data_IF_687021902259
#
_entry.id   IF_687021902259
#
_cell.length_a   1.000
_cell.length_b   1.000
_cell.length_c   1.000
_cell.angle_alpha   90.00
_cell.angle_beta   90.00
_cell.angle_gamma   90.00
#
_symmetry.space_group_name_H-M   'P 1'
#
loop_
_entity.id
_entity.type
_entity.pdbx_description
1 polymer ?
#
# COMPACT_ATOMS: atom_id res chain seq x y z
N UNK A 1 13.10 -42.48 23.20
CA UNK A 1 12.56 -42.19 24.66
C UNK A 1 10.80 -42.48 24.31
N UNK A 2 10.04 -43.00 24.25
CA UNK A 2 8.61 -43.12 24.32
C UNK A 2 7.53 -42.18 25.28
N UNK A 3 7.08 -41.39 24.60
CA UNK A 3 6.04 -40.63 25.01
C UNK A 3 4.67 -41.15 24.71
N UNK A 4 3.87 -40.77 26.06
CA UNK A 4 2.66 -41.63 25.86
C UNK A 4 2.02 -39.96 25.73
N UNK A 5 0.92 -39.67 24.57
CA UNK A 5 0.12 -38.47 25.09
C UNK A 5 -1.12 -38.81 24.29
N UNK A 6 -2.08 -38.41 25.14
CA UNK A 6 -3.97 -38.32 24.79
C UNK A 6 -3.98 -37.23 23.48
N UNK A 7 -4.62 -38.13 22.94
CA UNK A 7 -5.14 -36.69 21.89
C UNK A 7 -7.06 -36.21 22.10
N UNK A 8 -6.72 -34.83 21.96
CA UNK A 8 -7.61 -34.00 22.51
C UNK A 8 -9.17 -35.05 22.10
N UNK A 9 -10.15 -34.51 22.75
CA UNK A 9 -11.91 -35.14 22.49
C UNK A 9 -12.26 -34.34 21.17
N UNK A 10 -11.74 -33.23 20.61
CA UNK A 10 -12.42 -32.40 19.74
C UNK A 10 -10.69 -32.54 18.72
N UNK A 11 -10.18 -34.39 18.57
CA UNK A 11 -9.08 -33.66 17.32
C UNK A 11 -10.11 -33.90 16.19
N UNK A 12 -9.00 -33.69 15.29
CA UNK A 12 -10.06 -33.70 13.56
C UNK A 12 -9.96 -34.80 13.38
N UNK A 13 -9.08 -35.68 13.55
CA UNK A 13 -9.49 -37.25 13.31
C UNK A 13 -10.47 -37.64 14.18
N UNK A 14 -11.76 -38.22 13.59
CA UNK A 14 -12.48 -38.82 14.69
C UNK A 14 -12.33 -40.17 15.52
N UNK A 15 -11.36 -41.07 14.54
CA UNK A 15 -10.79 -42.47 15.45
C UNK A 15 -9.46 -41.70 16.05
N UNK A 16 -8.84 -40.99 16.17
CA UNK A 16 -7.93 -40.72 16.92
C UNK A 16 -8.37 -39.74 18.73
N UNK A 17 -9.90 -38.91 18.35
CA UNK A 17 -10.17 -38.47 19.41
C UNK A 17 -9.95 -39.15 20.65
N UNK A 18 -9.65 -38.96 21.57
CA UNK A 18 -9.63 -39.09 23.06
C UNK A 18 -8.68 -40.49 23.45
N UNK A 19 -8.05 -40.92 22.42
CA UNK A 19 -7.09 -42.35 22.30
C UNK A 19 -5.52 -41.61 22.90
N UNK A 20 -5.47 -42.55 23.56
CA UNK A 20 -4.09 -42.67 24.31
C UNK A 20 -2.95 -43.11 23.53
N UNK A 21 -1.87 -42.68 22.18
CA UNK A 21 -1.22 -43.33 22.17
C UNK A 21 0.41 -42.75 22.38
N UNK A 22 1.03 -43.70 21.99
CA UNK A 22 2.38 -43.92 22.17
C UNK A 22 3.85 -43.54 21.20
N UNK A 23 4.78 -42.88 21.27
CA UNK A 23 5.46 -42.72 20.33
C UNK A 23 6.80 -42.69 20.66
N UNK A 24 7.04 -43.35 19.97
CA UNK A 24 8.90 -43.43 19.65
C UNK A 24 9.36 -42.97 19.55
N UNK A 25 10.20 -41.60 20.07
CA UNK A 25 10.60 -40.15 19.55
C UNK A 25 12.57 -41.09 19.65
N UNK A 26 12.90 -40.56 18.41
CA UNK A 26 14.65 -40.43 18.78
C UNK A 26 14.93 -39.53 18.24
N UNK A 27 15.82 -38.73 18.98
CA UNK A 27 16.63 -37.44 18.32
C UNK A 27 17.68 -37.94 18.06
N UNK A 28 17.79 -36.92 17.13
CA UNK A 28 18.32 -37.62 16.07
C UNK A 28 19.58 -36.06 15.93
N UNK A 29 19.22 -35.14 15.84
CA UNK A 29 20.13 -33.75 16.04
C UNK A 29 19.52 -32.61 16.65
N UNK A 30 20.36 -32.03 17.44
CA UNK A 30 19.15 -30.53 18.56
C UNK A 30 20.40 -29.25 17.85
N UNK A 31 19.93 -28.99 17.06
CA UNK A 31 20.38 -27.49 16.35
C UNK A 31 19.95 -26.30 17.39
N UNK A 32 20.97 -25.75 17.68
CA UNK A 32 20.87 -24.49 18.58
C UNK A 32 20.86 -23.22 17.40
N UNK A 33 20.24 -22.20 17.05
CA UNK A 33 20.75 -20.87 16.13
C UNK A 33 21.36 -20.16 17.01
N UNK A 34 22.97 -20.07 16.97
CA UNK A 34 23.40 -19.12 17.60
C UNK A 34 23.20 -17.57 16.75
N UNK A 35 23.31 -16.54 17.04
CA UNK A 35 23.34 -15.24 16.69
C UNK A 35 24.80 -14.68 16.40
N UNK A 36 25.42 -14.08 15.34
CA UNK A 36 26.60 -13.32 15.61
C UNK A 36 26.74 -12.23 16.25
N UNK A 37 27.94 -11.95 16.84
CA UNK A 37 28.00 -10.47 17.73
C UNK A 37 27.86 -9.49 16.52
N UNK A 38 27.11 -8.47 17.74
CA UNK A 38 26.82 -7.25 16.85
C UNK A 38 28.18 -6.52 16.74
N UNK A 39 29.23 -6.30 15.59
CA UNK A 39 30.26 -5.73 15.87
C UNK A 39 30.62 -5.71 14.14
N UNK A 40 32.03 -4.98 13.71
CA UNK A 40 32.51 -4.23 12.82
C UNK A 40 32.27 -5.40 11.68
N UNK A 41 32.40 -6.66 12.24
CA UNK A 41 32.33 -8.02 10.92
C UNK A 41 31.02 -8.19 10.61
N UNK A 42 29.93 -8.38 11.68
CA UNK A 42 28.55 -8.25 11.36
C UNK A 42 28.32 -7.13 10.41
N UNK A 43 28.49 -6.56 10.05
CA UNK A 43 28.20 -5.05 9.66
C UNK A 43 28.73 -5.18 8.29
N UNK A 44 29.94 -5.62 8.13
CA UNK A 44 30.67 -6.00 7.00
C UNK A 44 29.61 -7.49 6.04
N UNK A 45 29.80 -8.06 6.66
CA UNK A 45 28.97 -9.09 6.41
C UNK A 45 27.27 -9.04 5.78
N UNK A 46 26.54 -8.02 6.39
CA UNK A 46 25.29 -8.42 6.10
C UNK A 46 24.75 -6.76 5.57
N UNK A 47 25.71 -6.06 5.12
CA UNK A 47 25.71 -4.49 4.45
C UNK A 47 27.05 -4.26 3.52
N UNK A 48 26.87 -2.90 2.74
CA UNK A 48 28.30 -2.01 2.35
C UNK A 48 28.91 -1.38 3.34
N UNK A 49 28.39 -1.09 4.67
CA UNK A 49 29.02 -0.92 5.43
C UNK A 49 30.32 -1.11 6.14
N UNK A 50 31.47 -0.37 7.00
CA UNK A 50 32.46 -1.16 6.66
C UNK A 50 32.53 -1.19 8.87
N UNK A 51 32.07 -0.44 9.22
CA UNK A 51 31.91 -0.48 10.85
C UNK A 51 30.01 -0.13 11.01
N UNK A 52 29.79 -1.39 12.29
CA UNK A 52 28.33 -1.53 12.70
C UNK A 52 27.72 -0.09 13.06
N UNK A 53 28.90 1.37 13.58
CA UNK A 53 28.35 2.68 13.40
C UNK A 53 27.63 3.24 12.23
N UNK A 54 28.23 2.84 11.15
CA UNK A 54 27.88 3.43 9.71
C UNK A 54 26.54 2.54 9.67
N UNK A 55 26.78 1.34 10.00
CA UNK A 55 24.97 0.63 9.76
C UNK A 55 23.91 0.68 10.52
N UNK A 56 24.53 0.53 11.82
CA UNK A 56 23.27 1.83 12.48
C UNK A 56 22.76 3.22 12.04
N UNK A 57 23.82 4.18 11.95
CA UNK A 57 23.37 5.63 11.30
C UNK A 57 22.40 5.16 9.89
N UNK A 58 22.82 4.18 9.03
CA UNK A 58 22.29 4.68 7.64
C UNK A 58 20.74 3.38 8.04
N UNK A 59 20.26 2.74 8.71
CA UNK A 59 19.20 2.13 9.47
C UNK A 59 18.54 3.28 9.85
N UNK A 60 18.52 4.04 10.91
CA UNK A 60 18.48 5.09 11.50
C UNK A 60 17.93 5.91 10.50
N UNK A 61 18.83 6.73 9.64
CA UNK A 61 17.99 7.32 8.95
C UNK A 61 17.03 6.88 7.98
N UNK A 62 17.25 5.31 7.33
CA UNK A 62 16.19 5.17 7.36
C UNK A 62 15.18 5.09 7.40
N UNK A 63 14.76 4.72 8.84
CA UNK A 63 13.86 4.98 9.51
C UNK A 63 13.53 6.00 9.83
N UNK A 64 13.53 6.70 9.99
CA UNK A 64 13.10 8.60 10.33
C UNK A 64 12.69 9.27 9.00
N UNK A 65 13.01 8.84 8.17
CA UNK A 65 12.77 8.93 7.15
C UNK A 65 11.41 8.19 6.57
N UNK A 66 11.09 7.06 6.30
CA UNK A 66 10.24 6.24 6.40
C UNK A 66 8.75 6.71 7.38
N UNK A 67 9.48 6.86 8.79
CA UNK A 67 8.40 7.37 9.78
C UNK A 67 8.06 8.75 9.62
N UNK A 68 9.15 9.72 8.63
CA UNK A 68 8.34 10.71 8.53
C UNK A 68 7.33 11.12 7.35
N UNK A 69 7.38 10.17 6.45
CA UNK A 69 6.77 10.15 4.68
C UNK A 69 5.36 9.65 5.96
N UNK A 70 5.34 8.52 6.58
CA UNK A 70 4.13 8.01 6.99
C UNK A 70 3.41 8.75 7.75
N UNK A 71 4.31 9.77 8.30
CA UNK A 71 3.32 10.95 9.14
C UNK A 71 2.96 11.60 8.23
N UNK A 72 3.73 11.69 7.24
CA UNK A 72 2.58 12.71 6.87
C UNK A 72 1.63 12.67 6.08
N UNK A 73 1.55 11.35 5.29
CA UNK A 73 0.54 10.48 4.67
C UNK A 73 -0.74 10.68 5.26
N UNK A 74 -0.84 9.63 6.77
CA UNK A 74 -1.65 10.10 7.82
C UNK A 74 -1.79 11.18 8.34
N UNK A 75 -1.25 12.25 8.27
CA UNK A 75 -1.85 13.44 8.53
C UNK A 75 -2.61 14.25 7.38
N UNK A 76 -2.17 13.99 6.12
CA UNK A 76 -3.23 14.37 4.70
C UNK A 76 -4.19 13.74 4.68
N UNK A 77 -4.22 12.54 5.04
CA UNK A 77 -5.42 11.40 5.32
C UNK A 77 -6.46 11.59 5.98
N UNK A 78 -5.88 12.15 7.10
CA UNK A 78 -6.74 12.36 8.68
C UNK A 78 -7.34 13.83 7.98
N UNK A 79 -6.50 14.87 7.10
CA UNK A 79 -7.42 16.36 6.91
C UNK A 79 -8.25 16.32 5.94
N UNK A 80 -7.42 15.07 4.89
CA UNK A 80 -8.83 15.17 3.69
C UNK A 80 -9.89 14.43 4.39
N UNK A 81 -10.14 13.19 5.31
CA UNK A 81 -10.95 12.99 5.78
C UNK A 81 -12.17 13.91 6.40
N UNK A 82 -11.53 14.71 7.48
CA UNK A 82 -12.20 15.87 8.18
C UNK A 82 -12.80 17.17 7.05
N UNK A 83 -12.37 17.31 6.28
CA UNK A 83 -13.12 18.14 4.90
C UNK A 83 -14.54 17.25 4.43
N UNK A 84 -13.72 16.10 3.77
CA UNK A 84 -14.72 15.30 3.39
C UNK A 84 -16.14 14.58 3.94
N UNK A 85 -15.56 14.81 5.32
CA UNK A 85 -17.06 14.20 6.80
C UNK A 85 -17.80 15.66 6.62
N UNK A 86 -17.51 16.98 6.58
CA UNK A 86 -17.97 18.01 6.51
C UNK A 86 -18.63 18.37 5.21
N UNK A 87 -18.25 17.81 4.22
CA UNK A 87 -18.60 18.00 2.41
C UNK A 87 -20.31 17.26 2.48
N UNK A 88 -20.84 18.03 1.80
CA UNK A 88 -22.13 17.10 1.45
C UNK A 88 -21.90 17.00 -0.37
N UNK A 89 -21.90 15.78 -0.87
CA UNK A 89 -21.71 15.44 -1.82
C UNK A 89 -23.31 14.31 -2.11
N UNK A 90 -23.94 14.55 -3.42
CA UNK A 90 -24.78 13.68 -4.13
C UNK A 90 -23.95 12.93 -5.24
N UNK A 91 -23.85 11.73 -4.80
CA UNK A 91 -22.82 10.74 -5.96
C UNK A 91 -23.89 9.46 -6.26
N UNK A 92 -23.86 10.01 -8.11
CA UNK A 92 -25.11 9.12 -8.75
C UNK A 92 -24.82 7.78 -8.64
N UNK A 93 -25.08 6.64 -8.43
CA UNK A 93 -24.95 5.44 -8.45
C UNK A 93 -24.02 4.98 -10.07
N UNK A 94 -24.32 5.68 -10.98
CA UNK A 94 -23.29 5.28 -12.01
C UNK A 94 -21.81 5.40 -11.74
N UNK A 95 -21.35 6.50 -10.87
CA UNK A 95 -20.31 6.94 -10.52
C UNK A 95 -19.81 5.97 -9.46
N UNK A 96 -20.61 5.31 -9.19
CA UNK A 96 -20.00 4.59 -8.51
C UNK A 96 -19.55 2.91 -8.95
N UNK A 97 -20.40 2.61 -9.69
CA UNK A 97 -20.19 1.52 -10.28
C UNK A 97 -19.28 1.61 -11.29
N UNK A 98 -18.79 3.01 -12.07
CA UNK A 98 -17.78 2.93 -12.65
C UNK A 98 -16.14 2.53 -11.31
N UNK A 99 -16.50 3.50 -10.35
CA UNK A 99 -15.07 3.47 -9.48
C UNK A 99 -14.96 1.59 -9.66
N UNK A 100 -15.90 1.06 -8.90
CA UNK A 100 -16.08 0.01 -8.77
C UNK A 100 -15.86 -0.92 -9.61
N UNK A 101 -16.15 -0.88 -11.06
CA UNK A 101 -15.22 -1.16 -12.42
C UNK A 101 -13.53 -1.24 -12.32
N UNK A 102 -13.10 0.31 -12.00
CA UNK A 102 -11.78 0.28 -12.47
C UNK A 102 -11.08 -0.28 -11.33
N UNK A 103 -11.40 -0.44 -9.54
CA UNK A 103 -11.24 -1.32 -8.86
C UNK A 103 -10.86 -2.84 -8.72
N UNK A 104 -11.93 -2.85 -9.73
CA UNK A 104 -11.72 -4.80 -10.06
C UNK A 104 -10.91 -4.93 -10.85
N UNK A 105 -11.04 -3.93 -12.16
CA UNK A 105 -9.59 -4.01 -13.14
C UNK A 105 -8.30 -3.66 -12.61
N UNK A 106 -7.86 -3.13 -11.62
CA UNK A 106 -6.52 -2.93 -10.91
C UNK A 106 -6.45 -4.17 -9.87
N UNK A 107 -7.02 -4.98 -9.64
CA UNK A 107 -7.35 -6.38 -9.09
C UNK A 107 -6.70 -7.07 -9.85
N UNK A 108 -7.63 -7.19 -10.99
CA UNK A 108 -7.24 -8.38 -12.31
C UNK A 108 -5.41 -7.94 -12.70
N UNK A 109 -5.47 -6.81 -12.87
CA UNK A 109 -4.26 -6.36 -13.64
C UNK A 109 -3.06 -6.89 -12.55
N UNK A 110 -3.34 -6.06 -11.17
CA UNK A 110 -2.28 -7.44 -10.24
C UNK A 110 -2.30 -8.39 -10.31
N UNK A 111 -3.63 -9.01 -9.75
CA UNK A 111 -3.34 -10.58 -10.55
C UNK A 111 -2.65 -11.11 -11.72
N UNK A 112 -3.04 -10.43 -12.61
CA UNK A 112 -1.98 -10.92 -14.07
C UNK A 112 -0.45 -11.02 -13.96
N UNK A 113 -0.37 -10.10 -13.05
CA UNK A 113 1.33 -10.16 -12.67
C UNK A 113 1.64 -11.34 -11.98
N UNK A 114 1.33 -11.91 -11.34
CA UNK A 114 1.30 -12.82 -10.35
C UNK A 114 0.64 -14.12 -11.16
N UNK A 115 0.56 -14.18 -12.81
CA UNK A 115 -0.50 -15.32 -13.04
C UNK A 115 -1.23 -15.74 -12.76
N UNK A 116 -2.15 -14.91 -12.01
CA UNK A 116 -3.25 -15.24 -12.07
C UNK A 116 -4.75 -14.33 -12.18
N UNK A 117 -5.48 -15.25 -12.65
CA UNK A 117 -7.15 -14.79 -13.39
C UNK A 117 -7.70 -14.47 -12.33
N UNK A 118 -8.84 -13.24 -12.26
CA UNK A 118 -9.76 -13.16 -11.65
C UNK A 118 -10.63 -14.18 -10.99
N UNK A 119 -11.20 -14.86 -12.09
CA UNK A 119 -12.00 -16.37 -11.60
C UNK A 119 -11.40 -17.35 -10.88
N UNK A 120 -10.11 -17.28 -10.92
CA UNK A 120 -9.40 -18.43 -10.16
C UNK A 120 -9.00 -17.73 -8.53
N UNK A 121 -8.88 -16.10 -8.77
CA UNK A 121 -9.06 -15.94 -6.99
C UNK A 121 -10.23 -15.88 -6.44
N UNK A 122 -11.78 -15.52 -7.14
CA UNK A 122 -12.82 -15.26 -6.55
C UNK A 122 -12.90 -16.65 -5.99
N UNK A 123 -12.69 -17.90 -6.57
CA UNK A 123 -12.79 -19.14 -6.25
C UNK A 123 -11.79 -19.49 -4.85
N UNK A 124 -10.93 -19.09 -4.97
CA UNK A 124 -10.05 -19.31 -3.51
C UNK A 124 -10.41 -18.69 -2.21
N UNK A 125 -11.29 -17.80 -2.54
CA UNK A 125 -11.68 -16.83 -1.79
C UNK A 125 -13.16 -17.26 -1.63
N UNK A 126 -13.52 -17.90 -2.21
CA UNK A 126 -15.05 -18.82 -1.90
C UNK A 126 -16.21 -17.27 -2.05
N UNK A 127 -15.92 -16.06 -2.92
CA UNK A 127 -16.74 -15.17 -3.21
C UNK A 127 -16.99 -14.91 -4.61
N UNK A 128 -18.39 -14.46 -5.06
CA UNK A 128 -18.35 -14.13 -6.38
C UNK A 128 -18.26 -12.65 -7.15
N UNK A 129 -18.16 -12.23 -7.91
CA UNK A 129 -17.69 -11.16 -8.23
C UNK A 129 -18.61 -10.34 -7.88
N UNK A 130 -19.84 -10.34 -7.66
CA UNK A 130 -21.18 -9.28 -7.39
C UNK A 130 -21.00 -8.94 -5.97
N UNK A 131 -20.74 -9.74 -5.19
CA UNK A 131 -19.95 -9.97 -3.67
C UNK A 131 -18.90 -8.84 -3.28
N UNK A 132 -17.95 -9.29 -3.70
CA UNK A 132 -16.77 -8.39 -4.08
C UNK A 132 -17.03 -7.27 -4.72
N UNK A 133 -18.37 -6.66 -5.61
CA UNK A 133 -18.52 -5.56 -6.23
C UNK A 133 -18.98 -4.75 -4.69
N UNK A 134 -20.03 -5.49 -4.55
CA UNK A 134 -20.66 -4.99 -3.35
C UNK A 134 -19.99 -4.37 -2.49
N UNK A 135 -18.52 -5.40 -1.63
CA UNK A 135 -17.77 -5.06 -1.05
C UNK A 135 -16.55 -3.45 -0.96
N UNK A 136 -16.73 -3.45 -2.43
CA UNK A 136 -15.84 -2.25 -3.00
C UNK A 136 -16.84 -1.01 -2.74
N UNK A 137 -18.56 -1.15 -2.91
CA UNK A 137 -18.65 0.09 -3.08
C UNK A 137 -18.87 1.11 -1.88
N UNK A 138 -18.55 1.12 -0.75
CA UNK A 138 -18.67 2.37 0.17
C UNK A 138 -16.86 2.42 0.05
N UNK A 139 -15.86 1.84 -0.08
CA UNK A 139 -14.46 2.53 -0.91
C UNK A 139 -14.66 3.27 -1.51
N UNK A 140 -15.43 2.88 -2.49
CA UNK A 140 -15.79 3.18 -4.02
C UNK A 140 -16.27 4.95 -3.80
N UNK A 141 -17.55 5.02 -3.14
CA UNK A 141 -18.01 6.42 -2.37
C UNK A 141 -17.19 7.22 -1.64
N UNK A 142 -15.83 6.56 -1.14
CA UNK A 142 -15.51 7.17 0.14
C UNK A 142 -14.12 7.88 -1.19
N UNK A 143 -13.41 7.37 -1.97
CA UNK A 143 -12.91 7.60 -3.31
C UNK A 143 -13.45 8.87 -3.91
N UNK A 144 -14.58 8.89 -4.49
CA UNK A 144 -14.95 9.99 -5.67
C UNK A 144 -15.09 10.28 -4.31
N UNK A 145 -16.20 10.85 -3.16
CA UNK A 145 -15.95 11.86 -2.29
C UNK A 145 -14.79 12.72 -1.80
N UNK A 146 -13.91 12.15 -1.83
CA UNK A 146 -12.40 13.09 -1.99
C UNK A 146 -12.11 13.54 -3.34
N UNK A 147 -12.08 12.68 -4.22
CA UNK A 147 -11.65 13.49 -5.40
C UNK A 147 -12.97 14.96 -5.71
N UNK A 148 -14.21 14.70 -5.25
CA UNK A 148 -14.99 15.66 -5.66
C UNK A 148 -14.42 16.81 -4.86
N UNK A 149 -14.38 16.12 -3.51
CA UNK A 149 -14.28 16.93 -2.37
C UNK A 149 -12.64 18.02 -3.22
N UNK A 150 -11.58 17.48 -2.96
CA UNK A 150 -10.39 18.18 -3.36
C UNK A 150 -10.54 19.11 -4.96
N UNK A 151 -11.25 18.60 -5.86
CA UNK A 151 -11.70 19.51 -7.27
C UNK A 151 -12.34 20.94 -6.42
N UNK A 152 -13.62 20.76 -5.54
CA UNK A 152 -13.89 21.82 -5.33
C UNK A 152 -13.20 22.87 -4.46
N UNK A 153 -12.34 22.17 -3.99
CA UNK A 153 -11.09 23.45 -2.91
C UNK A 153 -10.17 23.47 -4.37
N UNK A 154 -9.81 23.02 -5.39
CA UNK A 154 -8.79 23.74 -6.36
C UNK A 154 -9.45 24.21 -7.00
N UNK A 155 -10.65 24.48 -7.41
CA UNK A 155 -11.44 25.34 -7.98
C UNK A 155 -12.13 26.58 -7.08
N UNK A 156 -12.26 26.64 -5.74
CA UNK A 156 -12.75 27.56 -4.78
C UNK A 156 -11.24 28.08 -4.25
N UNK A 157 -10.33 27.75 -4.36
CA UNK A 157 -8.91 28.87 -3.87
C UNK A 157 -8.25 28.46 -4.94
N UNK A 158 -8.76 28.57 -6.50
CA UNK A 158 -7.83 28.44 -7.74
C UNK A 158 -6.58 28.10 -7.80
N UNK A 159 -6.26 26.75 -7.56
CA UNK A 159 -5.44 26.19 -6.82
C UNK A 159 -5.21 25.75 -8.66
N UNK A 160 -3.67 26.40 -9.33
CA UNK A 160 -3.34 26.06 -10.60
C UNK A 160 -2.01 25.28 -10.48
N UNK A 161 -1.80 24.24 -11.12
CA UNK A 161 0.16 24.02 -11.83
C UNK A 161 0.68 25.02 -12.51
N UNK A 162 1.47 25.78 -12.17
CA UNK A 162 2.95 26.33 -13.33
C UNK A 162 3.45 25.18 -14.30
N UNK A 163 3.37 25.80 -15.29
CA UNK A 163 4.52 25.10 -16.49
C UNK A 163 5.74 24.76 -16.01
N UNK A 164 6.62 25.71 -15.30
CA UNK A 164 7.51 25.38 -14.63
C UNK A 164 7.33 23.87 -13.40
N UNK A 165 6.14 24.13 -12.86
CA UNK A 165 6.12 22.99 -12.11
C UNK A 165 6.05 21.49 -12.97
N UNK A 166 5.23 21.33 -14.47
CA UNK A 166 4.51 20.17 -14.80
C UNK A 166 6.29 19.95 -15.73
N UNK A 167 6.87 20.98 -16.09
CA UNK A 167 8.20 20.64 -16.79
C UNK A 167 9.03 19.85 -15.70
N UNK A 168 9.37 20.49 -14.80
CA UNK A 168 10.35 20.07 -13.38
C UNK A 168 9.55 18.46 -13.43
N UNK A 169 8.68 18.41 -13.01
CA UNK A 169 7.54 16.73 -12.82
C UNK A 169 8.54 16.09 -13.90
N UNK A 170 7.92 16.61 -15.22
CA UNK A 170 8.38 15.68 -16.66
C UNK A 170 9.83 15.39 -16.52
N UNK A 171 10.94 16.26 -16.29
CA UNK A 171 12.35 16.56 -15.97
C UNK A 171 12.77 14.94 -14.93
N UNK A 172 11.96 15.18 -13.79
CA UNK A 172 12.03 14.17 -12.40
C UNK A 172 11.83 12.42 -13.40
N UNK A 173 10.18 12.51 -14.20
CA UNK A 173 9.90 11.36 -14.62
C UNK A 173 10.93 10.80 -15.59
N UNK A 174 11.38 11.72 -16.59
CA UNK A 174 12.24 11.40 -17.77
C UNK A 174 13.55 10.53 -16.89
N UNK A 175 14.60 11.09 -15.86
CA UNK A 175 15.56 10.98 -15.52
C UNK A 175 15.31 9.59 -14.35
N UNK A 176 14.08 9.20 -14.54
CA UNK A 176 13.95 8.25 -13.51
C UNK A 176 13.72 6.48 -14.40
N UNK A 177 13.16 6.97 -16.15
CA UNK A 177 12.39 5.96 -16.64
C UNK A 177 14.55 6.01 -17.72
N UNK A 178 14.93 6.76 -17.73
CA UNK A 178 16.19 6.85 -18.45
C UNK A 178 15.89 7.36 -19.65
N UNK A 179 15.05 7.90 -19.89
CA UNK A 179 14.07 8.52 -21.15
C UNK A 179 14.74 9.98 -21.00
N UNK A 180 14.67 10.50 -21.96
CA UNK A 180 14.78 12.19 -22.52
C UNK A 180 13.53 12.67 -22.67
N UNK A 181 13.38 13.87 -22.06
CA UNK A 181 12.44 14.85 -22.10
C UNK A 181 11.43 14.90 -23.15
N UNK A 182 12.11 15.43 -24.28
CA UNK A 182 11.10 15.35 -25.47
C UNK A 182 10.34 14.08 -26.01
N UNK A 183 10.86 13.18 -25.66
CA UNK A 183 10.06 11.67 -25.83
C UNK A 183 9.10 11.49 -25.32
N UNK A 184 8.80 11.64 -23.75
CA UNK A 184 8.09 12.05 -22.81
C UNK A 184 6.96 13.17 -23.33
N UNK A 185 6.94 14.07 -23.54
CA UNK A 185 6.79 15.00 -23.76
C UNK A 185 5.43 15.96 -24.78
N UNK A 186 5.52 14.80 -25.88
CA UNK A 186 4.80 14.24 -27.02
C UNK A 186 3.71 14.29 -26.22
N UNK A 187 2.89 13.42 -25.44
CA UNK A 187 1.52 13.05 -25.30
C UNK A 187 1.27 14.34 -23.83
N UNK A 188 0.09 14.94 -24.83
CA UNK A 188 -1.07 15.84 -24.10
C UNK A 188 -1.47 15.46 -22.79
N UNK A 189 -2.00 14.34 -22.43
CA UNK A 189 -2.38 13.25 -22.04
C UNK A 189 -1.82 13.12 -20.63
N UNK A 190 -0.50 12.91 -20.68
CA UNK A 190 0.53 12.76 -19.66
C UNK A 190 0.47 14.39 -19.07
N UNK A 191 0.79 15.37 -19.82
CA UNK A 191 0.66 16.58 -19.19
C UNK A 191 -0.23 16.98 -18.29
N UNK A 192 -1.33 16.37 -18.75
CA UNK A 192 -2.65 16.40 -17.92
C UNK A 192 -2.73 16.08 -16.84
N UNK A 193 -2.39 14.62 -16.85
CA UNK A 193 -1.95 14.11 -15.60
C UNK A 193 -1.07 14.48 -14.50
N UNK A 194 0.07 14.67 -15.26
CA UNK A 194 1.12 15.83 -13.63
C UNK A 194 0.17 16.65 -13.50
N UNK A 195 -0.75 17.58 -14.54
CA UNK A 195 -0.80 18.81 -13.91
C UNK A 195 -2.13 18.56 -13.04
N UNK A 196 -2.80 17.87 -13.37
CA UNK A 196 -3.70 17.10 -12.37
C UNK A 196 -3.41 16.96 -11.19
N UNK A 197 -2.32 15.65 -11.02
CA UNK A 197 -1.60 15.18 -9.69
C UNK A 197 -0.92 16.54 -9.15
N UNK A 198 0.02 17.71 -9.83
CA UNK A 198 0.50 18.86 -9.02
C UNK A 198 -0.72 19.31 -8.08
N UNK A 199 -1.98 19.86 -8.66
CA UNK A 199 -2.88 20.60 -8.41
C UNK A 199 -3.71 19.58 -7.49
N UNK A 200 -3.65 18.32 -7.28
CA UNK A 200 -4.34 17.80 -6.03
C UNK A 200 -3.31 17.74 -4.93
N UNK A 201 -1.98 17.63 -5.06
CA UNK A 201 -1.01 17.69 -3.98
C UNK A 201 -1.08 18.90 -3.13
N UNK A 202 -1.27 20.65 -4.08
CA UNK A 202 -1.30 21.26 -3.30
C UNK A 202 -2.47 21.83 -2.79
N UNK A 203 -3.39 20.73 -3.25
CA UNK A 203 -5.13 21.18 -2.48
C UNK A 203 -5.31 20.30 -1.20
N UNK A 204 -4.31 19.65 -1.08
CA UNK A 204 -4.22 18.76 -0.30
C UNK A 204 -3.59 19.34 0.86
N UNK A 205 -1.93 20.31 0.48
CA UNK A 205 -1.13 20.56 1.23
C UNK A 205 -1.94 21.76 1.59
N UNK A 206 -2.65 22.81 1.42
CA UNK A 206 -3.68 24.00 1.48
C UNK A 206 -4.83 23.10 2.44
N UNK A 207 -5.13 22.34 2.31
CA UNK A 207 -6.04 22.16 3.68
C UNK A 207 -5.42 21.82 5.01
N UNK A 208 -3.71 20.75 4.71
CA UNK A 208 -3.18 20.28 6.17
C UNK A 208 -3.19 21.97 6.51
N UNK A 209 -2.26 22.64 5.64
CA UNK A 209 -2.17 24.31 6.17
C UNK A 209 -3.36 24.74 7.00
N UNK A 210 -4.64 24.84 6.23
CA UNK A 210 -5.47 25.69 6.65
C UNK A 210 -6.43 24.84 8.36
N UNK A 211 -5.65 23.55 8.22
CA UNK A 211 -6.66 22.49 9.46
C UNK A 211 -5.86 23.07 10.57
N UNK A 212 -4.32 23.45 10.50
CA UNK A 212 -3.26 23.15 11.46
C UNK A 212 -2.54 24.92 11.95
N UNK A 213 -3.05 25.53 10.93
CA UNK A 213 -2.84 26.98 11.19
C UNK A 213 -3.81 28.30 11.08
#
# INVERSE_FOLDING_TARGET
>A
KEIKVTFPKEYFSKDLAGKEATFKVKLHEIKKKELPNLDDEFAKDVSEFDTLKELEASIKERLEKDNAQKAKYETEEAAIKAVCDKSKVEIPSGMVDMEVDHMIQDINQRLSYQGLKLEQYLKMIGKTEEEVRKEYEPQAIEAIKSRLTLEAVRKAEKIEATDEEINAKLEEMAKNYGKKVEEINDNENLKDYIKEGIESEKAIDFIVFSHFF
#
